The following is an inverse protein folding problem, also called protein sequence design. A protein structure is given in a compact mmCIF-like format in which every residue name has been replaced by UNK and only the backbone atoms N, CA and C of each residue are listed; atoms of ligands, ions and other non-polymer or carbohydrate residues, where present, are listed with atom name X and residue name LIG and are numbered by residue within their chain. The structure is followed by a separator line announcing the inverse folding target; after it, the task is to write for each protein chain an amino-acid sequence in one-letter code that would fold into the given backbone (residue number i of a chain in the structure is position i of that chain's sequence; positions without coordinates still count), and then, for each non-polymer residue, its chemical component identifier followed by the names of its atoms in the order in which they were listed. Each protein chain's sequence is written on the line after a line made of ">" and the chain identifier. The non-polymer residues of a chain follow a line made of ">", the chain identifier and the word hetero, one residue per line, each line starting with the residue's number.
data_IF_559100416736
#
_entry.id   IF_559100416736
#
_cell.length_a   1.000
_cell.length_b   1.000
_cell.length_c   1.000
_cell.angle_alpha   90.00
_cell.angle_beta   90.00
_cell.angle_gamma   90.00
#
_symmetry.space_group_name_H-M   'P 1'
#
loop_
_entity.id
_entity.type
_entity.pdbx_description
1 polymer ?
#
# COMPACT_ATOMS: atom_id res chain seq x y z
N UNK A 1 4.93 5.37 -31.27
CA UNK A 1 3.14 5.24 -31.14
C UNK A 1 2.05 5.89 -31.87
N UNK A 2 1.40 4.74 -32.46
CA UNK A 2 0.35 5.52 -33.43
C UNK A 2 -0.33 6.72 -32.67
N UNK A 3 -1.02 7.77 -33.34
CA UNK A 3 -1.98 8.66 -32.59
C UNK A 3 -3.24 8.01 -32.01
N UNK A 4 -3.68 7.20 -32.52
CA UNK A 4 -4.92 6.88 -32.07
C UNK A 4 -4.73 5.84 -31.00
N UNK A 5 -3.71 5.38 -30.28
CA UNK A 5 -3.31 4.61 -29.14
C UNK A 5 -3.16 5.56 -28.13
N UNK A 6 -2.08 6.97 -28.62
CA UNK A 6 -1.96 7.25 -27.35
C UNK A 6 -2.96 8.41 -27.31
N UNK A 7 -3.91 9.05 -27.97
CA UNK A 7 -5.41 9.26 -27.87
C UNK A 7 -6.03 8.36 -26.94
N UNK A 8 -6.13 7.00 -27.21
CA UNK A 8 -6.87 6.54 -26.44
C UNK A 8 -6.35 6.03 -24.56
N UNK A 9 -5.23 6.10 -24.94
CA UNK A 9 -4.43 6.04 -23.43
C UNK A 9 -4.94 7.47 -22.81
N UNK A 10 -4.75 8.36 -23.45
CA UNK A 10 -4.44 9.76 -22.56
C UNK A 10 -6.13 9.95 -22.51
N UNK A 11 -7.27 9.22 -23.14
CA UNK A 11 -8.75 9.63 -22.76
C UNK A 11 -9.04 8.76 -21.49
N UNK A 12 -8.41 7.74 -21.29
CA UNK A 12 -8.57 6.95 -20.06
C UNK A 12 -7.57 7.12 -18.73
N UNK A 13 -6.53 7.94 -19.19
CA UNK A 13 -5.89 8.54 -18.29
C UNK A 13 -5.72 9.69 -17.66
N UNK A 14 -6.98 10.87 -18.41
CA UNK A 14 -6.77 11.73 -18.24
C UNK A 14 -5.82 12.57 -18.45
N UNK A 15 -4.76 11.69 -18.94
CA UNK A 15 -2.73 12.61 -19.30
C UNK A 15 -2.30 12.37 -17.67
N UNK A 16 -3.11 11.64 -16.37
CA UNK A 16 -2.44 11.51 -15.27
C UNK A 16 -1.28 10.62 -15.48
N UNK A 17 0.04 11.25 -15.05
CA UNK A 17 1.52 10.62 -15.60
C UNK A 17 1.74 9.00 -14.70
N UNK A 18 0.76 8.84 -13.79
CA UNK A 18 0.91 7.59 -13.16
C UNK A 18 0.29 6.84 -13.58
N UNK A 19 -1.26 6.80 -13.96
CA UNK A 19 -1.82 6.38 -14.67
C UNK A 19 -1.66 5.54 -15.83
N UNK A 20 -0.81 6.47 -16.60
CA UNK A 20 -0.24 6.40 -18.05
C UNK A 20 0.94 4.99 -17.66
N UNK A 21 1.37 5.16 -16.73
CA UNK A 21 2.36 4.21 -16.27
C UNK A 21 2.59 2.59 -16.35
N UNK A 22 1.30 2.61 -15.05
CA UNK A 22 0.53 1.49 -14.83
C UNK A 22 -0.69 1.01 -16.03
N UNK A 23 -0.77 1.74 -16.57
CA UNK A 23 -1.64 1.56 -18.05
C UNK A 23 -0.91 0.75 -19.47
N UNK A 24 0.05 1.41 -19.07
CA UNK A 24 1.32 0.81 -20.24
C UNK A 24 1.93 -0.03 -19.74
N UNK A 25 2.17 -0.71 -18.58
CA UNK A 25 2.87 -1.89 -17.71
C UNK A 25 1.65 -2.74 -17.94
N UNK A 26 0.51 -2.58 -17.68
CA UNK A 26 -0.47 -3.19 -17.74
C UNK A 26 -0.56 -4.10 -18.93
N UNK A 27 -0.85 -3.15 -20.05
CA UNK A 27 -0.83 -3.34 -21.34
C UNK A 27 0.71 -4.29 -22.03
N UNK A 28 1.43 -3.61 -21.59
CA UNK A 28 2.78 -5.51 -21.82
C UNK A 28 2.64 -6.16 -20.91
N UNK A 29 2.25 -6.74 -20.15
CA UNK A 29 2.19 -7.23 -19.50
C UNK A 29 1.06 -8.84 -19.71
N UNK A 30 -0.39 -8.00 -20.60
CA UNK A 30 -1.15 -8.67 -21.01
C UNK A 30 -0.61 -9.01 -22.70
N UNK A 31 0.66 -8.67 -22.84
CA UNK A 31 0.79 -8.70 -24.86
C UNK A 31 0.37 -8.04 -25.56
N UNK A 32 -0.22 -6.99 -25.33
CA UNK A 32 -0.94 -6.03 -26.08
C UNK A 32 0.07 -5.06 -26.95
N UNK A 33 1.43 -4.20 -26.09
CA UNK A 33 2.10 -3.71 -26.29
C UNK A 33 3.03 -4.59 -26.35
N UNK A 34 4.50 -4.55 -27.49
CA UNK A 34 5.26 -5.06 -26.87
C UNK A 34 6.32 -3.62 -27.04
N UNK A 35 7.78 -3.73 -26.15
CA UNK A 35 8.33 -2.63 -26.10
C UNK A 35 9.63 -3.14 -27.15
N UNK A 36 9.80 -2.43 -28.30
CA UNK A 36 10.90 -2.87 -28.96
C UNK A 36 12.25 -1.45 -29.62
N UNK A 37 13.06 -1.66 -29.08
CA UNK A 37 13.95 -0.49 -29.22
C UNK A 37 13.76 0.90 -28.46
N UNK A 38 13.13 0.79 -27.87
CA UNK A 38 12.40 1.89 -26.73
C UNK A 38 11.19 2.53 -27.33
N UNK A 39 11.03 1.64 -28.14
CA UNK A 39 9.57 2.11 -28.85
C UNK A 39 8.48 1.30 -28.48
N UNK A 40 7.64 1.65 -27.85
CA UNK A 40 6.07 0.89 -27.84
C UNK A 40 5.49 0.45 -28.86
N UNK A 41 5.27 -0.72 -29.42
CA UNK A 41 4.11 -0.77 -30.41
C UNK A 41 3.18 -1.66 -29.94
N UNK A 42 2.08 -1.78 -31.08
CA UNK A 42 0.88 -2.65 -31.10
C UNK A 42 1.05 -3.82 -31.28
N UNK A 43 0.83 -5.43 -30.86
CA UNK A 43 0.94 -6.62 -31.01
C UNK A 43 -0.42 -7.14 -31.48
N UNK A 44 -0.56 -7.23 -32.74
CA UNK A 44 -1.69 -8.02 -33.37
C UNK A 44 -2.69 -6.47 -33.81
N UNK A 45 -3.47 -7.29 -34.61
CA UNK A 45 -4.30 -6.25 -35.27
C UNK A 45 -5.72 -6.30 -34.53
N UNK A 46 -5.97 -7.29 -33.46
CA UNK A 46 -7.13 -7.21 -32.99
C UNK A 46 -7.63 -6.01 -32.01
N UNK A 47 -8.86 -5.14 -32.29
CA UNK A 47 -9.27 -4.05 -31.66
C UNK A 47 -8.70 -4.33 -30.51
N UNK A 48 -8.06 -3.21 -29.42
CA UNK A 48 -7.77 -2.60 -28.01
C UNK A 48 -9.41 -2.68 -27.18
N UNK A 49 -10.23 -2.14 -28.28
CA UNK A 49 -11.46 -1.63 -28.05
C UNK A 49 -12.10 -3.13 -26.75
N UNK A 50 -12.24 -2.91 -25.42
CA UNK A 50 -12.85 -3.72 -24.07
C UNK A 50 -11.93 -4.28 -23.36
N UNK A 51 -10.58 -4.49 -24.28
CA UNK A 51 -9.53 -5.00 -23.44
C UNK A 51 -8.74 -3.92 -22.47
N UNK A 52 -8.72 -3.03 -22.88
CA UNK A 52 -8.19 -1.63 -21.83
C UNK A 52 -9.22 -1.21 -20.15
N UNK A 53 -8.46 -1.33 -19.46
CA UNK A 53 -9.41 -1.07 -18.37
C UNK A 53 -10.34 0.90 -18.92
N UNK A 54 -11.29 0.41 -18.16
CA UNK A 54 -11.97 1.47 -18.02
C UNK A 54 -11.35 3.19 -16.89
N UNK A 55 -10.66 2.23 -15.72
CA UNK A 55 -9.74 3.15 -14.96
C UNK A 55 -8.72 2.32 -14.16
N UNK A 56 -8.37 3.25 -13.38
CA UNK A 56 -7.13 2.69 -12.51
C UNK A 56 -7.14 1.91 -11.72
N UNK A 57 -8.36 1.99 -10.70
CA UNK A 57 -9.00 0.79 -10.09
C UNK A 57 -9.21 -0.87 -11.29
N UNK A 58 -9.24 -0.81 -12.42
CA UNK A 58 -9.45 -1.90 -12.72
C UNK A 58 -8.34 -2.77 -12.91
N UNK A 59 -7.15 -1.88 -13.69
CA UNK A 59 -5.59 -2.48 -14.09
C UNK A 59 -5.40 -3.04 -12.07
N UNK A 60 -5.23 -2.32 -11.23
CA UNK A 60 -5.04 -2.41 -9.92
C UNK A 60 -5.52 -3.67 -9.81
N UNK A 61 -6.68 -3.81 -9.51
CA UNK A 61 -7.84 -5.09 -9.43
C UNK A 61 -7.24 -6.09 -10.42
N UNK A 62 -6.86 -5.87 -12.02
CA UNK A 62 -6.77 -6.80 -12.52
C UNK A 62 -4.87 -7.53 -11.77
N UNK A 63 -4.39 -7.06 -11.68
CA UNK A 63 -3.09 -6.72 -10.98
C UNK A 63 -3.01 -7.73 -9.68
N UNK A 64 -3.99 -6.83 -8.79
CA UNK A 64 -4.20 -8.20 -7.52
C UNK A 64 -4.61 -9.14 -7.67
N UNK A 65 -5.91 -9.46 -8.56
CA UNK A 65 -6.22 -10.75 -8.83
C UNK A 65 -5.11 -12.05 -9.55
N UNK A 66 -4.19 -11.48 -9.93
CA UNK A 66 -3.48 -12.65 -10.15
C UNK A 66 -2.48 -13.16 -9.17
N UNK A 67 -2.58 -12.58 -7.99
CA UNK A 67 -1.72 -13.03 -6.72
C UNK A 67 -2.60 -13.95 -5.91
N UNK A 68 -2.09 -14.68 -5.38
CA UNK A 68 -2.35 -15.55 -4.49
C UNK A 68 -3.06 -15.08 -3.25
N UNK A 69 -4.60 -16.11 -3.16
CA UNK A 69 -5.44 -14.98 -1.81
C UNK A 69 -4.26 -14.96 -0.88
N UNK A 70 -3.62 -16.18 -0.43
CA UNK A 70 -2.70 -15.52 0.78
C UNK A 70 -1.86 -14.24 0.68
N UNK A 71 -1.35 -14.28 -0.75
CA UNK A 71 -0.79 -12.79 -1.08
C UNK A 71 -1.57 -11.68 -0.53
N UNK A 72 -2.71 -12.32 -1.25
CA UNK A 72 -3.66 -10.70 -0.85
C UNK A 72 -4.07 -10.86 0.38
N UNK A 73 -4.56 -11.37 1.21
CA UNK A 73 -4.66 -11.58 2.84
C UNK A 73 -3.06 -10.46 3.27
N UNK A 74 -1.78 -10.79 3.22
CA UNK A 74 -0.65 -10.29 3.58
C UNK A 74 -0.82 -9.05 3.48
N UNK A 75 -0.99 -8.69 2.14
CA UNK A 75 -1.13 -7.25 1.71
C UNK A 75 -2.52 -5.98 2.24
N UNK A 76 -3.23 -7.04 2.24
CA UNK A 76 -4.25 -6.14 3.08
C UNK A 76 -4.41 -5.65 4.31
N UNK A 77 -3.30 -6.46 5.29
CA UNK A 77 -2.73 -6.08 6.67
C UNK A 77 -2.12 -5.19 6.32
N UNK A 78 -0.83 -5.27 5.37
CA UNK A 78 0.18 -4.27 4.92
C UNK A 78 -0.62 -2.97 4.76
N UNK A 79 -1.32 -3.07 4.02
CA UNK A 79 -1.85 -1.76 3.82
C UNK A 79 -2.94 -1.04 4.78
N UNK A 80 -3.45 -1.80 6.00
CA UNK A 80 -3.51 -1.22 7.32
C UNK A 80 -2.66 -0.31 7.89
N UNK A 81 -1.10 -1.33 8.12
CA UNK A 81 0.51 -0.94 8.78
C UNK A 81 0.07 0.42 8.17
N UNK A 82 0.38 0.42 6.56
CA UNK A 82 0.68 1.81 6.02
C UNK A 82 1.38 1.54 4.67
N UNK A 83 1.40 3.03 4.09
CA UNK A 83 2.13 2.96 2.52
C UNK A 83 3.98 2.80 2.79
N UNK A 84 4.52 2.59 3.80
CA UNK A 84 5.92 2.34 4.06
C UNK A 84 5.30 1.38 5.38
N UNK A 85 6.07 -0.37 5.40
CA UNK A 85 5.56 -0.95 6.69
C UNK A 85 6.95 -2.21 6.90
N UNK A 86 7.06 -2.21 8.13
CA UNK A 86 8.60 -3.13 8.72
C UNK A 86 8.06 -4.55 8.40
N UNK A 87 8.79 -5.13 7.89
CA UNK A 87 8.22 -6.63 7.83
C UNK A 87 8.14 -7.16 9.34
N UNK A 88 8.89 -7.03 10.49
CA UNK A 88 8.43 -7.36 12.16
C UNK A 88 7.53 -7.05 11.47
N UNK A 89 6.48 -6.69 12.01
CA UNK A 89 5.22 -5.67 12.53
C UNK A 89 4.31 -6.56 11.25
N UNK A 90 4.43 -6.37 10.50
CA UNK A 90 3.86 -7.15 8.89
C UNK A 90 3.78 -8.76 9.96
N UNK A 91 4.21 -9.17 10.14
CA UNK A 91 4.72 -10.45 10.33
C UNK A 91 3.96 -10.97 12.35
N UNK A 92 4.03 -10.14 12.75
CA UNK A 92 3.49 -10.20 14.00
C UNK A 92 1.74 -9.99 14.28
N UNK A 93 1.29 -9.36 13.00
CA UNK A 93 0.20 -8.97 12.54
C UNK A 93 -0.52 -10.11 11.67
N UNK A 94 0.11 -10.64 10.97
CA UNK A 94 -0.28 -12.08 9.61
C UNK A 94 -0.44 -12.98 10.43
N UNK A 95 0.21 -13.53 11.60
CA UNK A 95 -0.18 -14.74 12.13
C UNK A 95 0.04 -15.95 11.42
N UNK A 96 1.24 -15.91 10.27
CA UNK A 96 1.76 -17.20 9.39
C UNK A 96 3.00 -16.84 9.75
N UNK A 97 3.42 -18.40 9.39
CA UNK A 97 4.79 -18.40 9.17
C UNK A 97 5.59 -17.44 8.24
N UNK A 98 6.69 -17.15 9.17
CA UNK A 98 7.61 -16.49 8.84
C UNK A 98 7.89 -16.61 6.58
N UNK A 99 8.22 -17.63 6.47
CA UNK A 99 8.16 -18.24 5.41
C UNK A 99 7.06 -18.34 4.49
N UNK A 100 5.74 -18.36 4.91
CA UNK A 100 4.52 -17.85 3.95
C UNK A 100 4.81 -16.34 3.90
N UNK A 101 5.38 -15.32 4.45
CA UNK A 101 4.37 -13.94 4.67
C UNK A 101 5.78 -13.32 3.85
N UNK A 102 7.25 -14.04 3.85
CA UNK A 102 7.94 -14.13 3.02
C UNK A 102 7.74 -13.92 1.10
N UNK A 103 7.31 -15.41 1.21
CA UNK A 103 6.74 -15.91 -0.25
C UNK A 103 5.52 -14.77 -1.13
N UNK A 104 4.71 -14.50 0.16
CA UNK A 104 3.60 -13.25 -0.37
C UNK A 104 4.47 -11.99 -0.57
N UNK A 105 5.64 -11.35 -0.21
CA UNK A 105 6.00 -10.19 -0.12
C UNK A 105 6.41 -10.67 -1.41
N UNK A 106 7.50 -11.66 -1.80
CA UNK A 106 8.31 -12.15 -3.26
C UNK A 106 7.30 -11.96 -4.46
N UNK A 107 5.94 -12.53 -4.10
CA UNK A 107 4.99 -12.46 -5.18
C UNK A 107 4.66 -11.27 -5.10
N UNK A 108 4.53 -10.35 -4.68
CA UNK A 108 3.76 -9.40 -4.64
C UNK A 108 5.02 -8.36 -5.07
N UNK A 109 6.64 -8.07 -4.99
CA UNK A 109 7.38 -7.79 -5.03
C UNK A 109 7.47 -7.90 -6.81
N UNK A 110 7.72 -9.40 -7.51
CA UNK A 110 7.48 -9.37 -8.98
C UNK A 110 6.34 -8.77 -9.66
N UNK A 111 4.92 -8.80 -8.89
CA UNK A 111 4.26 -7.81 -9.35
C UNK A 111 4.31 -6.73 -9.40
N UNK A 112 5.25 -6.05 -8.76
CA UNK A 112 5.96 -4.21 -8.73
C UNK A 112 4.46 -4.10 -7.88
N UNK A 113 4.04 -4.61 -6.28
CA UNK A 113 2.60 -3.97 -5.75
C UNK A 113 3.45 -3.54 -4.48
N UNK A 114 4.53 -4.37 -4.38
CA UNK A 114 5.60 -3.45 -3.17
C UNK A 114 6.79 -3.74 -3.35
N UNK A 115 7.76 -3.09 -2.84
CA UNK A 115 9.16 -2.62 -3.20
C UNK A 115 9.65 -2.79 -1.75
N UNK A 116 11.04 -3.51 -1.95
CA UNK A 116 11.41 -3.60 -0.45
C UNK A 116 12.97 -2.90 -0.34
N UNK A 117 12.69 -2.51 0.34
CA UNK A 117 13.74 -1.32 1.38
C UNK A 117 14.75 -1.34 2.27
N UNK A 118 15.71 -2.38 2.19
CA UNK A 118 16.31 -2.76 3.07
C UNK A 118 16.99 -1.35 3.72
N UNK A 119 17.30 -0.93 4.81
CA UNK A 119 18.35 0.23 5.44
C UNK A 119 18.84 -0.53 6.84
N UNK A 120 20.07 -0.90 6.87
CA UNK A 120 21.10 -1.61 8.03
C UNK A 120 20.32 -2.94 8.37
N UNK A 121 20.06 -2.63 9.51
CA UNK A 121 19.50 -3.87 10.28
C UNK A 121 18.03 -4.23 10.40
N UNK A 122 17.44 -3.23 9.06
CA UNK A 122 15.11 -3.37 9.16
C UNK A 122 15.04 -3.59 7.86
N UNK A 123 14.29 -4.66 7.70
CA UNK A 123 13.99 -4.70 6.47
C UNK A 123 12.29 -4.22 6.42
N UNK A 124 12.37 -3.20 5.44
CA UNK A 124 10.80 -2.73 5.57
C UNK A 124 10.48 -2.83 4.04
N UNK A 125 9.19 -2.47 3.45
CA UNK A 125 8.50 -2.69 2.47
C UNK A 125 7.71 -1.21 2.24
N UNK A 126 7.80 -1.08 1.04
CA UNK A 126 6.97 0.31 0.37
C UNK A 126 5.94 -0.35 -0.64
N UNK A 127 4.41 0.21 -0.83
CA UNK A 127 3.74 0.20 -2.14
C UNK A 127 4.39 0.66 -3.02
N UNK A 128 4.67 0.13 -3.86
CA UNK A 128 4.90 1.00 -5.23
C UNK A 128 3.96 1.92 -5.55
N UNK A 129 2.70 2.00 -5.12
CA UNK A 129 2.07 3.05 -5.61
C UNK A 129 0.83 3.09 -4.45
N UNK A 130 0.02 4.37 -3.99
CA UNK A 130 -0.62 4.71 -3.29
C UNK A 130 -1.90 3.93 -3.48
N UNK A 131 -2.21 3.98 -4.42
CA UNK A 131 -3.69 3.34 -4.96
C UNK A 131 -3.62 1.98 -4.88
N UNK A 132 -2.20 1.15 -4.85
CA UNK A 132 -2.70 -0.72 -4.22
C UNK A 132 -2.75 -0.27 -2.73
N UNK A 133 -2.22 0.16 -2.14
CA UNK A 133 -2.83 0.07 -0.91
C UNK A 133 -3.79 1.04 -0.95
N UNK A 134 -4.34 1.81 -1.45
CA UNK A 134 -5.86 2.50 -0.74
C UNK A 134 -6.97 1.09 -1.39
N UNK A 135 -6.81 0.55 -2.44
CA UNK A 135 -7.91 -0.28 -3.03
C UNK A 135 -8.20 -1.86 -2.07
N UNK A 136 -6.52 -2.24 -1.38
CA UNK A 136 -6.49 -3.27 -0.58
C UNK A 136 -7.48 -2.89 0.69
N UNK A 137 -7.04 -1.44 1.25
CA UNK A 137 -7.66 -0.89 2.96
C UNK A 137 -9.31 -0.94 2.41
N UNK A 138 -9.53 -0.03 1.30
CA UNK A 138 -10.44 -0.11 0.45
C UNK A 138 -11.50 -1.14 0.57
N UNK A 139 -11.13 -2.17 0.09
CA UNK A 139 -11.83 -3.93 -0.24
C UNK A 139 -11.49 -4.49 1.09
N UNK A 140 -11.28 -4.22 2.52
CA UNK A 140 -11.26 -4.44 3.79
C UNK A 140 -12.53 -4.03 4.43
N UNK A 141 -13.36 -5.34 4.56
CA UNK A 141 -14.47 -4.66 5.54
C UNK A 141 -14.00 -3.84 7.05
N UNK A 142 -14.86 -3.15 6.92
CA UNK A 142 -14.95 -2.11 8.19
C UNK A 142 -14.50 -2.95 9.72
N UNK A 143 -15.65 -3.98 9.86
CA UNK A 143 -15.25 -4.80 11.29
C UNK A 143 -13.91 -5.64 10.85
N UNK A 144 -12.85 -6.22 10.31
CA UNK A 144 -11.79 -6.41 9.88
C UNK A 144 -10.68 -5.10 9.90
N UNK A 145 -10.66 -3.90 9.59
CA UNK A 145 -10.43 -3.22 9.27
C UNK A 145 -9.91 -2.28 11.39
N UNK A 146 -11.26 -2.33 11.79
CA UNK A 146 -10.78 -2.21 13.20
C UNK A 146 -10.02 -2.96 13.55
N UNK A 147 -10.16 -4.10 14.12
CA UNK A 147 -9.61 -5.57 14.32
C UNK A 147 -8.10 -5.67 14.01
N UNK A 148 -8.18 -5.34 12.42
CA UNK A 148 -6.32 -4.87 12.22
C UNK A 148 -5.65 -4.06 12.83
N UNK A 149 -6.31 -2.56 12.93
CA UNK A 149 -5.68 -1.57 13.40
C UNK A 149 -5.43 -1.58 14.75
N UNK A 150 -6.40 -2.81 15.43
CA UNK A 150 -5.94 -2.73 17.00
C UNK A 150 -4.62 -3.67 17.25
N UNK A 151 -4.87 -4.70 16.31
CA UNK A 151 -3.35 -5.10 16.19
C UNK A 151 -1.92 -5.12 15.50
N UNK A 152 -2.24 -4.10 14.91
CA UNK A 152 -1.30 -3.25 14.37
C UNK A 152 -0.68 -2.58 15.24
N UNK A 153 -1.71 -1.70 16.47
CA UNK A 153 -0.84 -0.69 17.35
C UNK A 153 -0.04 -1.28 18.26
N UNK A 154 -0.55 -2.84 19.05
CA UNK A 154 -0.10 -3.68 19.81
C UNK A 154 1.50 -4.12 19.06
N UNK A 155 1.22 -4.40 17.77
CA UNK A 155 2.43 -4.99 17.47
C UNK A 155 3.40 -4.00 17.04
N UNK A 156 3.24 -2.84 16.97
CA UNK A 156 3.76 -1.07 16.77
C UNK A 156 4.52 -1.25 17.77
N UNK A 157 3.99 -1.54 19.08
CA UNK A 157 4.42 -0.88 20.82
C UNK A 157 5.00 -1.99 21.17
N UNK A 158 5.11 -3.31 20.71
CA UNK A 158 5.99 -4.28 21.25
C UNK A 158 7.50 -3.84 20.17
N UNK A 159 7.29 -3.76 18.73
CA UNK A 159 8.41 -3.75 18.49
C UNK A 159 9.63 -2.25 18.44
N UNK A 160 8.56 -1.16 19.02
CA UNK A 160 9.19 -0.15 19.21
C UNK A 160 9.74 -0.16 20.31
N UNK A 161 9.19 -0.49 21.62
CA UNK A 161 9.34 -1.07 23.39
C UNK A 161 9.56 0.39 23.52
N UNK A 162 11.21 0.46 24.08
CA UNK A 162 11.20 2.08 24.65
C UNK A 162 11.45 3.14 23.72
N UNK A 163 11.12 2.88 22.53
CA UNK A 163 11.22 4.47 21.37
C UNK A 163 9.66 4.48 20.89
N UNK A 164 8.97 4.03 21.67
CA UNK A 164 7.37 4.48 21.49
C UNK A 164 7.08 6.03 21.25
N UNK A 165 7.81 6.41 22.22
CA UNK A 165 7.74 7.96 22.12
C UNK A 165 7.95 8.60 20.87
N UNK A 166 8.89 8.16 19.67
CA UNK A 166 9.55 8.72 18.62
C UNK A 166 7.74 8.31 17.89
N UNK A 167 7.11 7.45 17.82
CA UNK A 167 6.56 7.35 16.81
C UNK A 167 5.13 7.08 17.35
N UNK A 168 4.66 8.12 18.27
CA UNK A 168 3.64 8.40 19.13
C UNK A 168 2.23 8.68 18.26
N UNK A 169 2.71 9.43 17.29
CA UNK A 169 1.60 10.10 16.37
C UNK A 169 0.66 8.52 15.21
N UNK A 170 1.90 7.60 14.87
CA UNK A 170 1.33 6.48 14.62
C UNK A 170 0.94 5.55 15.37
N UNK A 171 1.09 5.47 16.71
CA UNK A 171 0.63 4.91 17.40
C UNK A 171 -1.61 5.54 17.90
N UNK A 172 -1.29 6.32 17.76
CA UNK A 172 -2.45 7.13 17.89
C UNK A 172 -3.13 7.06 16.92
N UNK A 173 -3.04 6.98 15.80
CA UNK A 173 -3.67 6.64 14.86
C UNK A 173 -3.97 5.42 14.91
N UNK A 174 -3.60 4.42 15.02
CA UNK A 174 -4.48 3.17 14.87
C UNK A 174 -4.86 3.04 15.99
N UNK A 175 -4.65 3.48 17.21
CA UNK A 175 -5.66 3.62 18.48
C UNK A 175 -7.20 3.56 18.49
N UNK A 176 -6.82 5.24 17.72
CA UNK A 176 -8.38 5.73 17.62
C UNK A 176 -9.20 5.07 16.36
N UNK A 177 -8.81 4.37 15.50
CA UNK A 177 -10.06 2.87 15.47
C UNK A 177 -10.32 2.10 16.02
N UNK A 178 -10.02 1.82 17.23
CA UNK A 178 -10.44 0.81 17.97
C UNK A 178 -11.59 1.56 18.70
N UNK A 179 -13.16 0.56 19.05
CA UNK A 179 -13.93 0.62 19.43
C UNK A 179 -13.86 0.18 21.40
N UNK A 180 -12.20 -0.40 21.28
CA UNK A 180 -12.36 -0.76 23.08
C UNK A 180 -12.12 0.74 23.40
N UNK A 181 -12.46 1.57 24.93
CA UNK A 181 -12.14 1.97 26.04
C UNK A 181 -10.41 2.82 26.23
N UNK A 182 -10.01 1.11 26.68
CA UNK A 182 -8.62 1.67 26.78
C UNK A 182 -7.77 1.46 25.90
N UNK A 183 -8.06 0.78 24.71
CA UNK A 183 -7.20 1.77 23.26
C UNK A 183 -7.38 3.14 23.33
N UNK A 184 -8.88 3.34 23.12
CA UNK A 184 -8.89 4.96 23.09
C UNK A 184 -8.49 6.04 23.89
N UNK A 185 -7.73 5.82 25.07
CA UNK A 185 -7.46 6.02 26.40
C UNK A 185 -5.68 6.11 25.94
N UNK A 186 -5.18 5.09 25.05
CA UNK A 186 -4.22 5.21 24.38
C UNK A 186 -3.94 6.06 23.45
N UNK A 187 -4.85 5.87 22.51
CA UNK A 187 -4.89 7.31 21.43
C UNK A 187 -4.88 8.50 21.99
N UNK A 188 -5.48 8.91 22.63
CA UNK A 188 -5.35 9.83 23.64
C UNK A 188 -4.16 10.64 24.31
N UNK A 189 -3.67 9.73 25.21
CA UNK A 189 -2.21 9.57 25.26
C UNK A 189 -1.03 9.43 24.11
N UNK A 190 -0.99 8.79 23.52
CA UNK A 190 -0.21 8.84 22.71
C UNK A 190 -0.40 9.93 21.73
N UNK A 191 -1.52 10.47 21.22
CA UNK A 191 -2.08 11.79 20.50
C UNK A 191 -1.10 13.26 21.42
N UNK A 192 -1.53 12.79 22.76
CA UNK A 192 -0.92 14.37 23.63
C UNK A 192 0.74 14.10 23.47
N UNK A 193 1.20 13.02 23.32
CA UNK A 193 2.96 12.67 23.19
C UNK A 193 3.54 13.69 22.22
N UNK A 194 2.60 13.27 20.68
CA UNK A 194 2.85 12.94 19.04
C UNK A 194 2.79 14.50 19.35
N UNK A 195 1.80 15.47 20.15
CA UNK A 195 1.63 16.61 19.95
C UNK A 195 2.58 17.62 20.96
N UNK A 196 3.38 17.15 21.87
CA UNK A 196 4.34 18.10 22.90
C UNK A 196 5.49 17.40 21.90
N UNK A 197 6.06 16.49 21.35
CA UNK A 197 6.77 16.04 20.25
C UNK A 197 7.00 17.24 19.00
N UNK A 198 5.79 17.44 18.42
CA UNK A 198 5.35 18.50 17.46
C UNK A 198 5.93 20.02 17.66
N UNK A 199 5.48 20.16 18.82
CA UNK A 199 5.91 21.69 19.93
C UNK A 199 6.85 21.97 20.03
N UNK A 200 8.22 20.86 20.73
CA UNK A 200 9.19 20.94 20.48
C UNK A 200 10.00 21.10 19.51
N UNK A 201 9.70 20.68 18.57
CA UNK A 201 10.52 21.25 17.34
C UNK A 201 9.95 22.22 16.46
N UNK A 202 9.11 23.05 17.31
CA UNK A 202 8.24 24.21 16.51
C UNK A 202 7.30 23.24 15.09
N UNK A 203 7.08 22.64 15.30
CA UNK A 203 6.36 21.87 13.97
C UNK A 203 4.78 22.33 14.39
N UNK A 204 4.52 23.49 14.42
CA UNK A 204 2.86 23.79 15.32
C UNK A 204 1.54 23.53 14.77
N UNK A 205 1.56 23.22 12.98
CA UNK A 205 1.02 22.92 11.99
C UNK A 205 0.69 21.24 12.66
N UNK A 206 1.97 20.24 12.96
CA UNK A 206 1.31 18.57 13.33
C UNK A 206 0.98 18.51 14.71
N UNK A 207 1.45 19.77 15.67
CA UNK A 207 0.91 19.91 16.78
C UNK A 207 -0.86 19.96 16.63
N UNK A 208 -1.48 20.66 16.43
CA UNK A 208 -3.04 20.45 16.04
C UNK A 208 -3.66 19.59 15.64
N UNK A 209 -2.76 18.35 14.94
CA UNK A 209 -3.75 17.65 14.32
C UNK A 209 -3.81 16.40 15.28
N UNK A 210 -2.73 16.19 16.49
CA UNK A 210 -2.46 15.20 17.39
C UNK A 210 -3.45 15.70 18.28
#
# INVERSE_FOLDING_TARGET
>A
IPWAFSELIHRQTEGNPLFVQEMLRYLVEEGLVSERDGSLRRVGDESLVGRIPEGLRDVIGKRLSRLSEQTNQVLAIAAVIGRDFRLEVLQRVAGLPEEAVEAALEQAGAAAVVEERAAMATVSYRFSHAFFRQTLYEETIAPRRIRLHQQVARALEAVYGRRVEEHAAELAEHYAYSSDAADLRKAVAYGELAAQRALSVFAYGEAVRH
#
